data_IF_783842842235
#
_entry.id   IF_783842842235
#
_cell.length_a   1.000
_cell.length_b   1.000
_cell.length_c   1.000
_cell.angle_alpha   90.00
_cell.angle_beta   90.00
_cell.angle_gamma   90.00
#
_symmetry.space_group_name_H-M   'P 1'
#
loop_
_entity.id
_entity.type
_entity.pdbx_description
1 polymer ?
#
# COMPACT_ATOMS: atom_id res chain seq x y z
N UNK A 1 0.30 42.09 -11.24
CA UNK A 1 -0.08 41.91 -12.88
C UNK A 1 0.36 39.99 -12.72
N UNK A 2 -1.17 39.60 -12.17
CA UNK A 2 -1.27 38.30 -12.07
C UNK A 2 -1.30 37.84 -13.68
N UNK A 3 -0.33 37.40 -14.35
CA UNK A 3 -0.03 36.43 -15.43
C UNK A 3 -1.42 35.75 -15.58
N UNK A 4 -1.63 35.52 -17.05
CA UNK A 4 -2.34 34.76 -16.82
C UNK A 4 -2.54 33.34 -16.72
N UNK A 5 -3.18 32.56 -15.58
CA UNK A 5 -3.41 31.02 -16.09
C UNK A 5 -3.91 31.01 -16.55
N UNK A 6 -3.68 30.18 -17.38
CA UNK A 6 -4.20 29.07 -18.78
C UNK A 6 -4.20 28.14 -17.62
N UNK A 7 -5.88 28.22 -17.59
CA UNK A 7 -6.54 26.93 -17.17
C UNK A 7 -6.33 26.15 -17.47
N UNK A 8 -5.32 25.18 -17.14
CA UNK A 8 -5.13 23.80 -17.74
C UNK A 8 -6.51 22.89 -17.42
N UNK A 9 -6.95 22.72 -18.90
CA UNK A 9 -7.81 21.97 -18.94
C UNK A 9 -7.51 20.16 -18.34
N UNK A 10 -8.28 19.70 -17.72
CA UNK A 10 -7.77 18.15 -17.29
C UNK A 10 -7.95 17.17 -18.53
N UNK A 11 -8.49 17.51 -19.67
CA UNK A 11 -8.10 16.84 -21.22
C UNK A 11 -6.82 16.32 -21.71
N UNK A 12 -6.41 17.23 -21.70
CA UNK A 12 -4.56 16.78 -22.30
C UNK A 12 -3.68 16.48 -21.13
N UNK A 13 -4.26 16.42 -19.72
CA UNK A 13 -3.86 15.81 -19.04
C UNK A 13 -3.74 14.31 -19.06
N UNK A 14 -4.58 14.00 -19.45
CA UNK A 14 -4.58 12.77 -19.52
C UNK A 14 -3.91 11.54 -20.21
N UNK A 15 -3.19 12.46 -21.17
CA UNK A 15 -2.51 11.95 -22.26
C UNK A 15 -0.83 12.65 -22.23
N UNK A 16 -0.25 12.87 -21.00
CA UNK A 16 0.70 13.64 -20.42
C UNK A 16 1.76 12.31 -20.71
N UNK A 17 1.52 11.15 -19.96
CA UNK A 17 2.59 10.04 -20.45
C UNK A 17 2.98 9.76 -21.75
N UNK A 18 1.76 9.20 -22.32
CA UNK A 18 1.76 9.24 -23.84
C UNK A 18 2.23 9.81 -24.99
N UNK A 19 2.38 11.13 -24.33
CA UNK A 19 2.83 12.28 -25.66
C UNK A 19 4.33 12.57 -24.65
N UNK A 20 4.97 12.31 -24.00
CA UNK A 20 6.09 12.33 -23.08
C UNK A 20 6.95 11.08 -24.02
N UNK A 21 5.86 10.04 -23.74
CA UNK A 21 6.61 8.72 -24.46
C UNK A 21 7.10 9.07 -25.51
N UNK A 22 6.13 9.28 -26.84
CA UNK A 22 5.85 9.46 -27.96
C UNK A 22 6.87 10.45 -28.61
N UNK A 23 7.24 11.10 -27.39
CA UNK A 23 8.57 12.45 -27.71
C UNK A 23 9.58 11.95 -27.61
N UNK A 24 9.95 11.27 -26.70
CA UNK A 24 11.29 10.62 -26.08
C UNK A 24 11.97 9.66 -27.45
N UNK A 25 11.02 8.66 -27.90
CA UNK A 25 11.02 7.92 -29.33
C UNK A 25 11.18 9.15 -30.50
N UNK A 26 10.61 9.70 -30.85
CA UNK A 26 10.93 10.87 -31.73
C UNK A 26 12.31 11.18 -31.91
N UNK A 27 12.54 11.43 -30.91
CA UNK A 27 13.99 12.44 -30.22
C UNK A 27 14.83 11.19 -30.29
N UNK A 28 14.91 9.92 -30.58
CA UNK A 28 15.83 8.56 -30.26
C UNK A 28 16.59 8.94 -29.40
N UNK A 29 15.99 9.57 -28.26
CA UNK A 29 16.25 9.24 -27.01
C UNK A 29 17.61 7.88 -26.23
N UNK A 30 18.14 7.86 -26.51
CA UNK A 30 19.22 6.41 -26.07
C UNK A 30 19.11 6.53 -24.61
N UNK A 31 18.90 7.13 -23.61
CA UNK A 31 19.30 7.19 -22.45
C UNK A 31 18.21 7.62 -21.51
N UNK A 32 17.45 6.95 -21.26
CA UNK A 32 16.17 6.74 -20.77
C UNK A 32 16.09 7.36 -19.21
N UNK A 33 17.49 6.67 -18.37
CA UNK A 33 17.26 6.51 -17.09
C UNK A 33 17.06 8.37 -16.91
N UNK A 34 17.76 9.01 -17.61
CA UNK A 34 18.57 10.66 -17.36
C UNK A 34 16.74 11.20 -17.16
N UNK A 35 15.99 10.78 -17.83
CA UNK A 35 14.28 11.22 -17.38
C UNK A 35 13.39 10.38 -16.94
N UNK A 36 14.00 9.72 -15.78
CA UNK A 36 12.63 9.40 -14.63
C UNK A 36 11.78 10.27 -13.92
N UNK A 37 12.68 11.11 -13.74
CA UNK A 37 11.92 12.69 -13.01
C UNK A 37 10.64 13.21 -13.68
N UNK A 38 10.86 13.41 -14.95
CA UNK A 38 10.03 13.84 -15.93
C UNK A 38 8.88 12.49 -16.03
N UNK A 39 9.11 11.30 -16.35
CA UNK A 39 8.44 10.15 -16.59
C UNK A 39 7.65 10.49 -15.30
N UNK A 40 7.81 10.69 -14.01
CA UNK A 40 7.14 10.34 -12.71
C UNK A 40 6.23 11.60 -12.31
N UNK A 41 6.62 12.95 -12.90
CA UNK A 41 5.65 13.97 -13.16
C UNK A 41 4.53 13.50 -14.43
N UNK A 42 4.72 13.06 -15.54
CA UNK A 42 3.77 12.83 -16.46
C UNK A 42 2.93 11.69 -15.92
N UNK A 43 3.56 10.80 -15.13
CA UNK A 43 2.60 9.06 -14.53
C UNK A 43 2.29 10.45 -13.53
N UNK A 44 2.30 10.83 -12.16
CA UNK A 44 1.64 11.39 -11.52
C UNK A 44 0.43 12.44 -12.48
N UNK A 45 0.76 13.54 -13.00
CA UNK A 45 -0.52 14.14 -13.87
C UNK A 45 -1.30 12.97 -14.79
N UNK A 46 -0.98 12.21 -15.25
CA UNK A 46 -1.94 11.07 -16.17
C UNK A 46 -3.09 10.43 -14.84
N UNK A 47 -2.44 10.00 -13.88
CA UNK A 47 -3.07 9.31 -13.14
C UNK A 47 -3.84 10.50 -12.37
N UNK A 48 -3.78 11.55 -11.71
CA UNK A 48 -4.13 12.34 -11.20
C UNK A 48 -5.66 12.75 -12.59
N UNK A 49 -5.44 13.56 -13.49
CA UNK A 49 -6.41 13.49 -14.86
C UNK A 49 -7.33 12.31 -15.05
N UNK A 50 -6.61 11.40 -14.77
CA UNK A 50 -7.58 9.96 -14.88
C UNK A 50 -8.65 9.54 -14.04
N UNK A 51 -8.51 9.74 -12.76
CA UNK A 51 -8.95 9.08 -11.53
C UNK A 51 -10.03 10.65 -10.85
N UNK A 52 -9.52 11.66 -11.64
CA UNK A 52 -10.40 12.88 -11.07
C UNK A 52 -11.80 12.92 -10.90
N UNK A 53 -12.38 12.02 -11.91
CA UNK A 53 -13.92 12.38 -11.92
C UNK A 53 -14.60 11.08 -11.23
N UNK A 54 -15.51 11.81 -10.26
CA UNK A 54 -16.24 10.82 -9.86
C UNK A 54 -15.78 10.01 -8.15
N UNK A 55 -16.10 9.17 -7.30
CA UNK A 55 -15.70 8.54 -5.99
C UNK A 55 -14.08 9.20 -5.84
N UNK A 56 -13.91 9.64 -4.78
CA UNK A 56 -12.23 9.60 -4.77
C UNK A 56 -11.92 8.61 -4.40
N UNK A 57 -11.07 8.10 -5.27
CA UNK A 57 -10.36 6.59 -5.33
C UNK A 57 -8.86 6.66 -5.12
N UNK A 58 -8.53 8.45 -4.70
CA UNK A 58 -6.87 8.53 -4.48
C UNK A 58 -6.79 10.02 -3.89
N UNK A 59 -6.08 9.82 -2.82
CA UNK A 59 -5.70 10.98 -2.11
C UNK A 59 -4.19 11.58 -2.34
N UNK A 60 -4.69 13.07 -2.57
CA UNK A 60 -3.15 13.45 -2.06
C UNK A 60 -2.80 13.98 -1.13
N UNK A 61 -1.46 13.48 -0.58
CA UNK A 61 -0.97 13.96 0.80
C UNK A 61 0.38 14.78 0.81
N UNK A 62 0.09 15.96 1.22
CA UNK A 62 1.52 16.99 1.13
C UNK A 62 2.34 16.97 2.22
N UNK A 63 3.00 16.69 2.65
CA UNK A 63 3.46 16.38 3.81
C UNK A 63 5.35 17.73 3.51
N UNK A 64 5.12 19.09 4.34
CA UNK A 64 6.03 19.45 4.17
C UNK A 64 7.54 19.72 4.99
N UNK A 65 7.10 18.54 6.11
CA UNK A 65 9.14 17.93 6.54
C UNK A 65 8.54 16.28 6.35
N UNK A 66 8.50 15.64 5.60
CA UNK A 66 8.82 14.28 5.49
C UNK A 66 10.24 13.82 5.97
N UNK A 67 11.20 14.60 6.64
CA UNK A 67 12.57 14.19 7.32
C UNK A 67 12.17 13.71 8.96
N UNK A 68 12.64 12.32 8.96
CA UNK A 68 12.89 12.32 10.76
C UNK A 68 13.81 13.19 11.77
N UNK A 69 14.32 14.28 10.67
CA UNK A 69 15.77 14.62 11.06
C UNK A 69 15.14 16.10 11.47
N UNK A 70 15.35 16.42 12.55
CA UNK A 70 15.03 18.05 13.62
C UNK A 70 15.58 18.90 12.52
N UNK A 71 14.65 19.68 11.52
CA UNK A 71 15.67 21.20 10.66
C UNK A 71 15.45 20.48 9.59
N UNK A 72 15.75 19.21 8.94
CA UNK A 72 15.79 19.28 7.93
C UNK A 72 13.96 19.49 6.90
N UNK A 73 14.21 20.16 6.02
CA UNK A 73 12.95 20.27 5.24
C UNK A 73 12.95 19.78 4.03
N UNK A 74 12.36 18.52 3.75
CA UNK A 74 11.82 17.74 2.82
C UNK A 74 10.26 17.27 2.36
N UNK A 75 9.80 18.41 1.49
CA UNK A 75 8.74 18.22 1.27
C UNK A 75 7.98 17.44 0.34
N UNK A 76 7.24 16.65 0.31
CA UNK A 76 6.70 15.32 -0.25
C UNK A 76 5.34 15.48 -0.95
N UNK A 77 5.21 15.58 -1.95
CA UNK A 77 3.97 14.89 -2.51
C UNK A 77 3.89 13.18 -2.97
N UNK A 78 2.87 12.70 -2.16
CA UNK A 78 2.60 11.14 -2.23
C UNK A 78 0.84 11.09 -2.85
N UNK A 79 0.80 10.44 -3.59
CA UNK A 79 -0.23 10.25 -4.69
C UNK A 79 -0.60 8.35 -4.05
N UNK A 80 -1.59 8.60 -3.39
CA UNK A 80 -1.99 7.74 -2.53
C UNK A 80 -3.19 6.67 -2.87
N UNK A 81 -3.03 5.42 -3.47
CA UNK A 81 -4.75 4.94 -4.14
C UNK A 81 -5.13 4.24 -3.25
N UNK A 82 -6.33 4.68 -2.41
CA UNK A 82 -7.57 4.11 -1.97
C UNK A 82 -8.51 2.84 -1.85
N UNK A 83 -8.36 2.71 -3.18
CA UNK A 83 -9.43 1.74 -3.73
C UNK A 83 -8.48 0.47 -4.55
N UNK A 84 -8.32 -0.49 -3.48
CA UNK A 84 -7.37 -1.44 -4.85
C UNK A 84 -7.98 -2.62 -5.61
N UNK A 85 -9.63 -2.12 -5.59
CA UNK A 85 -10.25 -3.08 -6.94
C UNK A 85 -9.57 -2.69 -7.81
N UNK A 86 -9.45 -0.98 -8.16
CA UNK A 86 -9.01 -0.91 -9.58
C UNK A 86 -8.05 -1.77 -10.22
N UNK A 87 -7.14 -2.21 -9.45
CA UNK A 87 -6.01 -2.89 -9.96
C UNK A 87 -6.40 -4.29 -10.69
N UNK A 88 -7.30 -4.94 -10.17
CA UNK A 88 -7.87 -6.54 -10.17
C UNK A 88 -8.59 -6.70 -11.05
N UNK A 89 -9.81 -5.10 -11.48
CA UNK A 89 -10.92 -4.98 -12.22
C UNK A 89 -10.81 -5.86 -12.94
N UNK A 90 -9.28 -5.27 -14.05
CA UNK A 90 -9.43 -5.87 -15.26
C UNK A 90 -8.95 -7.33 -15.43
N UNK A 91 -8.66 -7.66 -14.81
CA UNK A 91 -8.41 -9.44 -14.76
C UNK A 91 -9.73 -10.11 -14.79
N UNK A 92 -10.41 -9.81 -13.87
CA UNK A 92 -12.20 -10.23 -13.51
C UNK A 92 -13.05 -9.97 -15.27
N UNK A 93 -12.50 -9.01 -15.94
CA UNK A 93 -12.79 -8.67 -16.96
C UNK A 93 -12.66 -9.47 -18.37
N UNK A 94 -11.34 -9.90 -17.96
CA UNK A 94 -10.34 -10.38 -19.04
C UNK A 94 -10.55 -12.42 -19.18
N UNK A 95 -10.96 -12.24 -17.86
CA UNK A 95 -10.38 -13.88 -17.48
C UNK A 95 -11.66 -14.27 -17.28
N UNK A 96 -12.32 -15.65 -18.09
CA UNK A 96 -13.64 -16.17 -17.31
C UNK A 96 -13.39 -17.09 -16.11
N UNK A 97 -12.66 -17.21 -15.29
CA UNK A 97 -12.67 -17.98 -13.90
C UNK A 97 -11.05 -17.28 -13.95
N UNK A 98 -11.28 -17.15 -12.04
CA UNK A 98 -10.06 -16.49 -11.28
C UNK A 98 -9.91 -17.28 -9.70
N UNK A 99 -8.62 -18.17 -9.81
CA UNK A 99 -8.70 -18.93 -8.04
C UNK A 99 -7.80 -18.37 -7.61
N UNK A 100 -8.26 -17.22 -6.09
CA UNK A 100 -7.54 -16.95 -5.69
C UNK A 100 -7.27 -17.78 -4.48
N UNK A 101 -5.63 -17.92 -4.35
CA UNK A 101 -5.22 -19.64 -3.20
C UNK A 101 -4.43 -18.56 -2.40
N UNK A 102 -4.28 -18.79 -0.88
CA UNK A 102 -3.71 -18.67 -0.11
C UNK A 102 -3.71 -19.27 1.01
N UNK A 103 -2.67 -20.02 2.04
CA UNK A 103 -2.67 -20.47 2.84
C UNK A 103 -3.19 -19.36 4.45
N UNK A 104 -2.96 -18.17 4.34
CA UNK A 104 -2.94 -17.30 5.18
C UNK A 104 -4.20 -16.22 5.25
N UNK A 105 -5.12 -16.48 4.19
CA UNK A 105 -6.22 -15.45 4.06
C UNK A 105 -7.49 -15.71 5.12
N UNK A 106 -7.34 -14.38 6.24
CA UNK A 106 -8.26 -14.73 7.47
C UNK A 106 -8.27 -13.47 7.47
N UNK A 107 -9.64 -12.97 8.16
CA UNK A 107 -10.68 -13.78 8.02
C UNK A 107 -11.63 -13.84 6.45
N UNK A 108 -11.73 -14.81 5.37
CA UNK A 108 -11.70 -15.04 3.96
C UNK A 108 -12.56 -14.03 3.48
N UNK A 109 -13.37 -13.52 4.34
CA UNK A 109 -14.46 -12.99 3.73
C UNK A 109 -14.52 -11.78 3.81
N UNK A 110 -13.25 -10.94 4.05
CA UNK A 110 -12.67 -9.47 3.91
C UNK A 110 -12.06 -9.42 2.40
N UNK A 111 -11.39 -10.44 1.92
CA UNK A 111 -11.19 -10.36 0.70
C UNK A 111 -12.45 -9.76 -0.24
N UNK A 112 -13.33 -10.38 -0.94
CA UNK A 112 -14.10 -10.34 -1.28
C UNK A 112 -14.68 -8.83 -1.70
N UNK A 113 -15.06 -8.09 -0.39
CA UNK A 113 -15.62 -6.67 0.19
C UNK A 113 -14.30 -5.68 -0.52
N UNK A 114 -13.09 -6.14 -0.03
CA UNK A 114 -11.83 -5.06 -0.29
C UNK A 114 -11.32 -4.93 -1.65
N UNK A 115 -11.56 -6.21 -2.61
CA UNK A 115 -11.70 -6.06 -4.08
C UNK A 115 -12.53 -5.65 -4.82
N UNK A 116 -14.13 -5.54 -4.32
CA UNK A 116 -15.45 -5.47 -5.19
C UNK A 116 -15.54 -6.56 -6.05
N UNK A 117 -15.22 -7.55 -5.27
CA UNK A 117 -15.64 -8.72 -6.28
C UNK A 117 -16.44 -9.99 -5.84
N UNK A 118 -17.85 -11.15 -6.20
CA UNK A 118 -18.09 -11.58 -5.41
C UNK A 118 -17.83 -13.19 -5.95
N UNK A 119 -17.30 -14.10 -5.02
CA UNK A 119 -16.75 -15.16 -5.41
C UNK A 119 -17.77 -16.00 -5.14
N UNK A 120 -17.64 -17.05 -6.39
CA UNK A 120 -18.44 -18.43 -6.36
C UNK A 120 -18.63 -19.07 -5.59
N UNK A 121 -17.20 -19.52 -5.08
CA UNK A 121 -16.70 -20.26 -3.81
C UNK A 121 -15.58 -19.40 -2.77
N UNK A 122 -16.06 -19.77 -1.62
CA UNK A 122 -14.99 -19.16 -0.41
C UNK A 122 -14.90 -20.45 0.65
N UNK A 123 -14.15 -20.93 0.22
CA UNK A 123 -13.88 -21.95 1.34
C UNK A 123 -12.48 -22.24 1.87
N UNK A 124 -12.31 -22.74 3.56
CA UNK A 124 -11.02 -22.40 3.90
C UNK A 124 -10.63 -24.33 4.44
N UNK A 125 -9.86 -24.48 3.78
CA UNK A 125 -9.50 -26.27 4.59
C UNK A 125 -8.42 -26.28 5.67
N UNK A 126 -9.18 -27.03 6.33
CA UNK A 126 -8.44 -27.33 7.50
C UNK A 126 -7.16 -28.32 7.52
N UNK A 127 -6.31 -27.81 7.91
CA UNK A 127 -4.79 -28.88 7.84
C UNK A 127 -5.11 -30.30 9.33
N UNK A 128 -5.37 -31.07 8.39
CA UNK A 128 -5.17 -32.24 8.85
C UNK A 128 -3.97 -33.16 9.02
N UNK A 129 -3.40 -33.12 9.76
CA UNK A 129 -1.71 -34.21 10.11
C UNK A 129 -2.42 -35.24 11.12
N UNK A 130 -1.49 -35.96 10.92
CA UNK A 130 -1.49 -36.94 11.55
C UNK A 130 -1.21 -37.05 13.05
N UNK A 131 0.06 -36.11 13.43
CA UNK A 131 0.50 -35.55 14.61
C UNK A 131 0.17 -33.66 14.83
N UNK A 132 0.10 -33.05 15.82
CA UNK A 132 0.31 -32.13 16.43
C UNK A 132 1.33 -31.48 15.94
N UNK A 133 1.88 -30.37 14.36
CA UNK A 133 2.83 -30.29 14.58
C UNK A 133 2.95 -28.70 14.97
N UNK A 134 2.58 -27.66 14.94
CA UNK A 134 2.32 -26.39 15.58
C UNK A 134 1.24 -26.27 16.56
N UNK A 135 2.09 -25.92 17.64
CA UNK A 135 1.84 -25.53 19.24
C UNK A 135 1.50 -24.05 19.04
N UNK A 136 0.61 -22.91 19.09
CA UNK A 136 0.79 -21.74 19.00
C UNK A 136 0.31 -21.27 20.66
N UNK A 137 1.35 -20.65 21.01
CA UNK A 137 1.51 -20.32 22.83
C UNK A 137 1.03 -18.68 22.62
N UNK A 138 0.10 -18.46 23.37
CA UNK A 138 -0.41 -16.79 23.26
C UNK A 138 -0.05 -16.95 24.80
N UNK A 139 1.10 -15.46 25.26
CA UNK A 139 1.47 -14.96 26.74
C UNK A 139 1.20 -13.70 26.62
N UNK A 140 0.19 -13.44 27.63
CA UNK A 140 -0.59 -12.76 28.13
C UNK A 140 -0.06 -11.54 28.84
N UNK A 141 0.97 -12.37 30.43
CA UNK A 141 1.52 -11.73 31.22
C UNK A 141 2.74 -12.17 31.30
N UNK A 142 3.52 -11.51 31.95
CA UNK A 142 4.72 -11.57 32.47
C UNK A 142 5.01 -12.90 33.76
N UNK A 143 6.17 -13.27 34.25
CA UNK A 143 6.14 -13.75 35.48
C UNK A 143 5.92 -13.02 36.45
N UNK A 144 5.53 -12.03 36.85
CA UNK A 144 5.03 -10.63 37.72
C UNK A 144 3.95 -10.58 37.63
N UNK A 145 2.97 -11.09 36.85
CA UNK A 145 1.48 -11.09 36.59
C UNK A 145 1.44 -9.04 35.63
N UNK A 146 2.35 -8.78 35.26
CA UNK A 146 2.44 -7.96 34.58
C UNK A 146 2.00 -7.84 32.99
N UNK A 147 0.63 -7.14 32.32
CA UNK A 147 0.79 -7.56 30.92
C UNK A 147 1.85 -6.88 29.91
N UNK A 148 1.73 -8.36 29.27
CA UNK A 148 2.92 -7.94 28.06
C UNK A 148 2.16 -7.47 27.15
N UNK A 149 2.68 -5.96 26.46
CA UNK A 149 2.25 -5.20 25.06
C UNK A 149 3.31 -4.88 24.45
N UNK A 150 3.38 -4.60 23.42
CA UNK A 150 3.94 -3.87 21.99
C UNK A 150 3.25 -2.47 22.10
N UNK A 151 1.90 -1.98 22.46
CA UNK A 151 1.81 -1.07 22.37
C UNK A 151 2.44 0.50 22.62
N UNK A 152 2.18 1.00 21.42
CA UNK A 152 3.44 2.53 21.34
C UNK A 152 3.32 3.07 22.90
N UNK A 153 2.31 3.13 23.61
CA UNK A 153 2.59 3.59 24.99
C UNK A 153 3.09 2.93 26.27
N UNK A 154 3.23 1.74 26.33
CA UNK A 154 3.83 1.13 27.06
C UNK A 154 4.72 0.38 26.81
N UNK A 155 5.93 0.37 25.58
CA UNK A 155 7.01 0.37 25.07
C UNK A 155 8.14 1.22 25.74
N UNK A 156 8.08 2.24 26.86
CA UNK A 156 8.99 3.01 27.51
C UNK A 156 9.02 2.20 29.04
N UNK A 157 7.80 1.57 29.02
CA UNK A 157 7.68 0.77 30.67
C UNK A 157 8.73 -0.33 30.85
N UNK A 158 9.73 -0.12 31.33
CA UNK A 158 11.31 -1.12 32.38
C UNK A 158 10.32 -2.27 32.46
N UNK A 159 9.00 -2.19 33.13
CA UNK A 159 8.68 -3.53 33.62
C UNK A 159 8.36 -4.45 32.24
N UNK A 160 8.11 -4.09 31.26
CA UNK A 160 7.42 -4.44 30.11
C UNK A 160 8.33 -5.20 29.08
N UNK A 161 9.52 -4.66 29.24
CA UNK A 161 10.82 -4.82 28.51
C UNK A 161 11.68 -5.94 29.29
N UNK A 162 11.66 -5.91 30.25
CA UNK A 162 12.20 -7.28 31.41
C UNK A 162 11.47 -8.34 30.77
N UNK A 163 9.67 -8.35 31.03
CA UNK A 163 9.38 -9.38 30.75
C UNK A 163 9.70 -10.02 29.46
N UNK A 164 9.91 -8.81 28.42
CA UNK A 164 9.59 -9.53 26.93
C UNK A 164 11.64 -10.28 26.96
N UNK A 165 12.46 -9.46 27.87
CA UNK A 165 13.57 -10.22 27.81
C UNK A 165 13.63 -11.55 28.37
N UNK A 166 12.89 -11.66 29.67
CA UNK A 166 12.83 -12.98 30.11
C UNK A 166 12.38 -14.06 29.33
N UNK A 167 11.10 -13.71 28.79
CA UNK A 167 10.22 -14.53 27.85
C UNK A 167 11.21 -15.16 26.65
N UNK A 168 12.21 -14.08 26.07
CA UNK A 168 13.15 -14.52 25.16
C UNK A 168 14.27 -15.58 25.91
N UNK A 169 14.67 -15.53 26.76
CA UNK A 169 15.38 -16.42 27.08
C UNK A 169 14.81 -17.35 28.06
N UNK A 170 13.70 -17.43 28.06
CA UNK A 170 13.24 -19.14 29.23
C UNK A 170 12.92 -19.71 27.64
N UNK A 171 12.72 -19.45 26.24
CA UNK A 171 12.31 -19.91 25.01
C UNK A 171 13.56 -19.79 24.72
N UNK A 172 14.29 -19.70 24.47
CA UNK A 172 15.83 -19.59 23.55
C UNK A 172 16.39 -20.94 24.63
#
# INVERSE_FOLDING_TARGET
>A
MMTSTSLTESKPLKFAYSRLSSLLRTLEVTNLDEFYALTDVADFVTLLSTYSEGIARFAIIMEPNGSSIPGASDPVIQLACLDSSLAIAPLFKRFGSVVITSGTLSPIHLYPKLLQFEPRVSESFHMSTFRPCILPLVITKGSDQKEVSTRFNDRGDMGVMRNYGAILVDIC
#
